data_IF_086212288520
#
_entry.id   IF_086212288520
#
_cell.length_a   1.000
_cell.length_b   1.000
_cell.length_c   1.000
_cell.angle_alpha   90.00
_cell.angle_beta   90.00
_cell.angle_gamma   90.00
#
_symmetry.space_group_name_H-M   'P 1'
#
loop_
_entity.id
_entity.type
_entity.pdbx_description
1 polymer ?
#
# COMPACT_ATOMS: atom_id res chain seq x y z
N UNK A 1 21.20 4.41 0.68
CA UNK A 1 20.73 3.52 0.11
C UNK A 1 19.48 3.27 -0.10
N UNK A 2 18.97 2.71 -1.23
CA UNK A 2 17.13 2.45 -2.06
C UNK A 2 16.87 0.91 -1.83
N UNK A 3 15.58 0.29 -1.52
CA UNK A 3 15.09 -0.35 -1.75
C UNK A 3 13.47 -0.70 -2.49
N UNK A 4 13.16 -1.77 -2.78
CA UNK A 4 11.83 -1.82 -3.83
C UNK A 4 11.72 -3.20 -3.25
N UNK A 5 10.69 -3.56 -2.93
CA UNK A 5 10.07 -5.20 -3.06
C UNK A 5 8.78 -5.38 -4.02
N UNK A 6 8.87 -6.03 -4.91
CA UNK A 6 8.39 -6.92 -6.03
C UNK A 6 7.29 -7.74 -5.18
N UNK A 7 5.70 -8.07 -5.06
CA UNK A 7 5.16 -8.95 -4.77
C UNK A 7 4.38 -9.57 -5.97
N UNK A 8 4.11 -11.00 -6.76
CA UNK A 8 3.78 -11.17 -7.50
C UNK A 8 2.11 -11.35 -7.78
N UNK A 9 1.38 -10.27 -7.01
CA UNK A 9 0.00 -10.04 -6.63
C UNK A 9 -0.42 -9.12 -7.30
N UNK A 10 -2.16 -8.74 -7.24
CA UNK A 10 -2.71 -7.78 -8.09
C UNK A 10 -2.58 -6.69 -6.80
N UNK A 11 -2.08 -5.14 -6.94
CA UNK A 11 -2.74 -4.10 -6.49
C UNK A 11 -3.20 -4.17 -5.12
N UNK A 12 -4.85 -4.51 -5.28
CA UNK A 12 -5.81 -4.61 -4.25
C UNK A 12 -5.89 -5.74 -3.18
N UNK A 13 -5.31 -6.77 -3.90
CA UNK A 13 -5.17 -8.19 -2.78
C UNK A 13 -3.78 -7.71 -1.85
N UNK A 14 -2.72 -6.68 -2.74
CA UNK A 14 -1.31 -6.11 -1.92
C UNK A 14 -1.85 -5.58 -0.45
N UNK A 15 -3.05 -4.34 -1.33
CA UNK A 15 -3.61 -3.30 -0.46
C UNK A 15 -4.41 -3.91 1.22
N UNK A 16 -5.11 -4.90 0.57
CA UNK A 16 -5.51 -5.52 1.31
C UNK A 16 -4.76 -6.49 2.71
N UNK A 17 -3.90 -6.71 2.50
CA UNK A 17 -2.86 -7.53 3.10
C UNK A 17 -2.13 -6.48 3.99
N UNK A 18 -1.64 -5.54 3.14
CA UNK A 18 -1.01 -4.71 4.03
C UNK A 18 -1.84 -3.47 4.88
N UNK A 19 -3.19 -3.73 4.74
CA UNK A 19 -4.06 -2.96 5.23
C UNK A 19 -4.07 -3.69 7.04
N UNK A 20 -4.55 -5.04 6.51
CA UNK A 20 -4.61 -6.24 7.66
C UNK A 20 -3.61 -5.88 8.93
N UNK A 21 -2.27 -5.82 8.13
CA UNK A 21 -1.18 -5.39 8.93
C UNK A 21 -0.71 -4.29 9.24
N UNK A 22 -1.60 -3.03 9.15
CA UNK A 22 -1.12 -1.94 9.60
C UNK A 22 0.00 -1.29 9.15
N UNK A 23 0.89 -1.94 7.95
CA UNK A 23 1.51 -2.01 6.79
C UNK A 23 1.54 -0.84 5.93
N UNK A 24 1.83 0.29 5.84
CA UNK A 24 1.57 1.56 4.76
C UNK A 24 2.65 1.99 3.71
N UNK A 25 2.72 1.25 2.66
CA UNK A 25 4.01 1.47 1.52
C UNK A 25 3.88 2.74 1.69
N UNK A 26 4.84 3.56 0.86
CA UNK A 26 4.27 4.90 0.73
C UNK A 26 4.13 5.07 -0.55
N UNK A 27 4.07 4.01 -1.50
CA UNK A 27 3.90 4.11 -3.12
C UNK A 27 3.61 2.49 -3.58
N UNK A 28 3.07 2.53 -4.38
CA UNK A 28 2.69 1.11 -5.03
C UNK A 28 2.49 1.83 -6.77
N UNK A 29 3.60 0.38 -7.07
CA UNK A 29 3.97 1.00 -8.79
C UNK A 29 3.20 -0.35 -8.99
N UNK A 30 2.05 -0.19 -10.06
CA UNK A 30 1.50 -1.39 -9.88
C UNK A 30 2.57 -2.15 -11.62
N UNK A 31 2.32 -3.69 -11.86
CA UNK A 31 2.77 -4.26 -13.37
C UNK A 31 2.12 -5.06 -13.72
N UNK A 32 1.96 -5.41 -14.77
CA UNK A 32 1.38 -6.43 -15.55
C UNK A 32 1.47 -8.27 -14.77
N UNK A 33 2.61 -8.24 -14.14
CA UNK A 33 2.72 -9.80 -13.44
C UNK A 33 3.08 -9.47 -11.65
N UNK A 34 2.99 -8.14 -11.28
CA UNK A 34 2.42 -8.17 -9.85
C UNK A 34 2.91 -6.29 -9.45
N UNK A 35 3.02 -6.06 -8.14
CA UNK A 35 3.15 -4.86 -7.54
C UNK A 35 4.69 -4.43 -6.96
N UNK A 36 4.92 -3.25 -7.50
CA UNK A 36 6.25 -2.92 -6.36
C UNK A 36 5.82 -2.39 -5.89
N UNK A 37 6.35 -2.41 -4.55
CA UNK A 37 5.93 -1.66 -3.14
C UNK A 37 7.41 -0.81 -2.94
N UNK A 38 6.47 0.63 -2.50
CA UNK A 38 7.95 1.37 -2.40
C UNK A 38 7.91 2.38 -0.53
N UNK A 39 8.09 1.55 0.48
CA UNK A 39 8.38 2.02 1.65
C UNK A 39 9.28 2.97 2.03
N UNK A 40 9.19 3.22 2.55
CA UNK A 40 10.83 3.95 3.38
C UNK A 40 12.28 3.15 2.88
N UNK A 41 13.17 3.34 2.57
CA UNK A 41 14.22 2.74 2.32
C UNK A 41 14.72 2.61 3.89
N UNK A 42 14.76 0.75 4.42
CA UNK A 42 15.98 0.51 5.38
C UNK A 42 17.01 1.63 5.79
N UNK A 43 17.30 1.99 6.79
CA UNK A 43 18.21 2.56 6.68
C UNK A 43 19.70 1.33 6.48
N UNK A 44 19.83 0.18 6.59
CA UNK A 44 20.35 -0.94 6.71
C UNK A 44 19.75 -1.98 5.96
N UNK A 45 20.86 -2.66 5.51
CA UNK A 45 20.16 -4.05 4.27
C UNK A 45 19.55 -4.81 5.24
N UNK A 46 20.10 -5.26 6.39
CA UNK A 46 19.29 -6.24 7.30
C UNK A 46 18.31 -6.19 7.64
N UNK A 47 17.31 -5.07 7.17
CA UNK A 47 15.79 -4.87 7.42
C UNK A 47 15.21 -5.24 6.85
N UNK A 48 15.80 -5.18 5.10
CA UNK A 48 14.75 -6.00 3.61
C UNK A 48 14.10 -6.84 4.02
N UNK A 49 14.68 -8.35 4.63
CA UNK A 49 14.01 -9.52 4.53
C UNK A 49 12.71 -9.37 5.66
N UNK A 50 12.80 -8.72 6.53
CA UNK A 50 11.60 -8.76 7.32
C UNK A 50 10.09 -7.33 6.70
N UNK A 51 10.72 -6.80 5.67
CA UNK A 51 10.00 -6.36 5.06
C UNK A 51 9.32 -7.14 3.91
N UNK A 52 10.08 -8.15 3.36
CA UNK A 52 9.74 -8.77 2.38
C UNK A 52 8.76 -10.13 2.88
N UNK A 53 9.33 -10.69 4.31
CA UNK A 53 8.10 -11.51 4.64
C UNK A 53 6.57 -10.80 5.44
N UNK A 54 6.80 -9.74 5.27
CA UNK A 54 5.72 -8.87 5.20
C UNK A 54 4.72 -8.74 4.74
N UNK A 55 5.28 -8.38 3.34
CA UNK A 55 4.80 -7.84 2.01
C UNK A 55 4.20 -9.32 0.95
N UNK A 56 5.35 -10.38 0.70
CA UNK A 56 4.95 -11.86 0.40
C UNK A 56 3.72 -12.53 1.47
N UNK A 57 3.32 -12.04 2.66
CA UNK A 57 2.48 -12.56 3.23
C UNK A 57 2.20 -14.55 3.42
N UNK A 58 1.45 -14.97 3.94
CA UNK A 58 1.64 -16.53 4.21
C UNK A 58 1.62 -17.19 2.85
N UNK A 59 2.90 -17.98 3.17
CA UNK A 59 2.88 -19.00 1.48
C UNK A 59 3.28 -18.39 0.28
N UNK A 60 3.70 -17.27 -0.22
CA UNK A 60 3.64 -16.09 -1.27
C UNK A 60 5.14 -16.22 -1.62
N UNK A 61 5.76 -15.70 -2.36
CA UNK A 61 6.78 -15.50 -2.91
C UNK A 61 6.69 -13.98 -3.15
N UNK A 62 8.15 -13.41 -2.75
CA UNK A 62 8.44 -11.90 -2.82
C UNK A 62 9.76 -11.45 -3.22
N UNK A 63 10.25 -10.87 -4.18
CA UNK A 63 11.39 -10.55 -4.30
C UNK A 63 12.07 -9.19 -4.14
N UNK A 64 12.62 -8.68 -3.24
CA UNK A 64 13.33 -7.64 -3.01
C UNK A 64 14.31 -7.06 -3.50
N UNK A 65 15.16 -5.57 -4.27
CA UNK A 65 15.86 -5.46 -4.33
C UNK A 65 16.43 -4.22 -3.70
N UNK A 66 17.63 -4.14 -3.30
CA UNK A 66 18.45 -3.27 -2.54
C UNK A 66 20.00 -2.84 -3.27
N UNK A 67 19.92 -1.62 -2.98
CA UNK A 67 20.76 -1.13 -3.97
C UNK A 67 21.51 0.67 -3.34
N UNK A 68 22.97 0.28 -3.96
CA UNK A 68 23.86 1.89 -2.99
C UNK A 68 24.82 2.48 -3.99
N UNK A 69 24.46 3.18 -4.76
CA UNK A 69 26.19 3.26 -5.83
C UNK A 69 25.60 2.10 -6.93
N UNK A 70 26.92 1.90 -7.40
CA UNK A 70 26.82 0.40 -8.18
C UNK A 70 26.74 -0.50 -7.52
N UNK A 71 26.15 -1.15 -6.24
CA UNK A 71 26.49 -1.87 -5.06
C UNK A 71 24.43 -2.74 -5.10
N UNK A 72 24.22 -3.51 -5.71
CA UNK A 72 22.69 -4.10 -5.33
C UNK A 72 22.98 -5.46 -5.12
N UNK A 73 21.88 -5.62 -4.45
CA UNK A 73 21.34 -7.18 -3.97
C UNK A 73 20.06 -6.92 -4.14
N UNK A 74 19.74 -8.67 -4.21
CA UNK A 74 18.39 -9.42 -4.90
C UNK A 74 18.11 -9.91 -3.30
N UNK A 75 16.96 -10.13 -2.60
CA UNK A 75 16.92 -10.55 -1.65
C UNK A 75 15.14 -11.53 -2.07
N UNK A 76 15.29 -13.10 -2.51
CA UNK A 76 14.21 -13.49 -2.85
C UNK A 76 13.38 -14.76 -1.63
N UNK A 77 12.01 -14.03 -0.90
CA UNK A 77 11.65 -14.88 -0.09
C UNK A 77 11.11 -16.04 -0.61
N UNK A 78 10.86 -17.09 -0.60
CA UNK A 78 10.20 -18.86 -0.65
C UNK A 78 10.46 -19.49 0.13
N UNK A 79 8.78 -19.74 -0.06
CA UNK A 79 8.44 -20.85 0.77
C UNK A 79 8.94 -21.19 2.68
N UNK A 80 9.16 -19.62 3.13
CA UNK A 80 9.36 -18.85 4.47
C UNK A 80 11.10 -19.33 4.26
N UNK A 81 11.89 -19.58 3.43
CA UNK A 81 13.31 -19.20 3.20
C UNK A 81 13.73 -18.32 2.35
N UNK A 82 14.55 -17.55 3.03
CA UNK A 82 15.44 -16.38 2.69
C UNK A 82 16.57 -16.47 1.59
N UNK A 83 16.94 -15.94 0.33
CA UNK A 83 18.22 -15.98 -0.09
C UNK A 83 18.67 -14.68 -0.53
N UNK A 84 19.47 -14.31 -0.45
CA UNK A 84 20.73 -12.95 -0.63
C UNK A 84 21.49 -12.96 -1.15
N UNK A 85 21.52 -11.97 -1.92
CA UNK A 85 22.96 -11.72 -2.45
C UNK A 85 23.52 -11.05 -3.73
N UNK A 86 24.10 -10.63 -3.86
CA UNK A 86 24.71 -10.07 -5.87
C UNK A 86 23.85 -10.85 -6.62
N UNK A 87 23.91 -9.92 -7.94
CA UNK A 87 23.72 -10.56 -9.70
C UNK A 87 24.35 -11.82 -9.56
N UNK A 88 25.59 -11.58 -9.27
CA UNK A 88 26.59 -12.90 -9.78
C UNK A 88 26.44 -14.03 -8.73
N UNK A 89 25.52 -13.99 -7.99
CA UNK A 89 25.30 -15.34 -6.85
C UNK A 89 24.60 -16.16 -7.51
N UNK A 90 24.86 -17.52 -8.10
CA UNK A 90 23.54 -18.30 -8.82
C UNK A 90 22.43 -18.74 -8.09
N UNK A 91 22.74 -18.72 -6.60
CA UNK A 91 21.97 -19.19 -5.96
C UNK A 91 20.52 -18.58 -5.78
N UNK A 92 21.07 -17.05 -5.82
CA UNK A 92 20.13 -15.58 -5.61
C UNK A 92 19.19 -15.90 -6.98
N UNK A 93 20.49 -15.90 -7.87
CA UNK A 93 19.81 -15.78 -9.41
C UNK A 93 18.63 -16.84 -9.53
N UNK A 94 18.73 -17.88 -9.52
CA UNK A 94 17.78 -18.77 -9.65
C UNK A 94 16.98 -18.88 -8.26
N UNK A 95 16.96 -18.19 -7.17
CA UNK A 95 15.74 -18.03 -6.41
C UNK A 95 14.77 -16.99 -6.60
N UNK A 96 15.73 -15.68 -7.33
CA UNK A 96 14.70 -14.32 -8.11
C UNK A 96 14.07 -15.70 -9.16
N UNK A 97 14.52 -16.62 -9.71
CA UNK A 97 13.80 -16.91 -11.22
C UNK A 97 12.80 -17.35 -10.59
N UNK A 98 13.15 -18.13 -9.43
CA UNK A 98 11.67 -19.16 -8.60
C UNK A 98 11.02 -18.47 -8.16
N UNK A 99 11.57 -17.22 -7.52
CA UNK A 99 10.28 -16.36 -6.72
C UNK A 99 8.96 -15.38 -8.33
N UNK A 100 9.72 -15.78 -9.28
CA UNK A 100 9.12 -15.38 -10.20
C UNK A 100 8.20 -15.96 -11.18
N UNK A 101 8.50 -17.50 -11.20
CA UNK A 101 7.63 -18.77 -11.96
C UNK A 101 9.01 -18.64 -12.94
N UNK A 102 9.93 -18.00 -13.47
CA UNK A 102 10.94 -18.37 -14.79
C UNK A 102 11.98 -19.54 -14.91
N UNK A 103 11.67 -20.03 -15.62
CA UNK A 103 12.40 -21.25 -15.46
C UNK A 103 13.87 -21.07 -15.64
N UNK A 104 14.74 -22.31 -14.78
CA UNK A 104 16.07 -22.09 -14.43
C UNK A 104 17.25 -21.89 -15.80
N UNK A 105 16.70 -22.10 -16.51
CA UNK A 105 17.57 -22.32 -18.06
C UNK A 105 17.15 -20.33 -18.81
N UNK A 106 16.18 -20.29 -18.92
CA UNK A 106 15.67 -18.72 -19.34
C UNK A 106 16.47 -18.17 -17.90
N UNK A 107 16.09 -18.28 -17.17
CA UNK A 107 17.04 -17.04 -16.10
C UNK A 107 18.48 -17.64 -16.55
N UNK A 108 19.10 -18.55 -16.62
CA UNK A 108 20.57 -18.59 -16.97
C UNK A 108 20.36 -17.48 -18.12
N UNK A 109 20.27 -17.56 -19.52
CA UNK A 109 20.60 -17.51 -20.75
C UNK A 109 20.18 -15.68 -20.38
N UNK A 110 19.14 -15.16 -19.21
CA UNK A 110 18.82 -14.00 -19.09
C UNK A 110 20.04 -13.12 -18.98
N UNK A 111 20.80 -13.75 -17.82
CA UNK A 111 21.52 -13.10 -16.88
C UNK A 111 22.92 -13.63 -17.81
N UNK A 112 23.30 -14.13 -18.24
CA UNK A 112 24.66 -14.37 -19.70
C UNK A 112 24.70 -13.32 -20.30
N UNK A 113 23.34 -12.70 -21.04
CA UNK A 113 23.03 -11.45 -21.73
C UNK A 113 22.95 -10.37 -21.04
N UNK A 114 22.58 -10.42 -19.98
CA UNK A 114 22.91 -9.32 -19.21
C UNK A 114 24.17 -8.47 -18.89
N UNK A 115 24.29 -7.28 -19.32
CA UNK A 115 24.86 -6.33 -19.17
C UNK A 115 24.90 -4.84 -17.97
N UNK A 116 25.68 -4.46 -17.43
CA UNK A 116 25.41 -3.38 -16.43
C UNK A 116 26.65 -3.26 -14.84
N UNK A 117 25.82 -2.59 -14.71
CA UNK A 117 26.37 -2.33 -12.90
C UNK A 117 25.12 -2.47 -11.73
N UNK A 118 25.04 -2.77 -10.73
CA UNK A 118 24.06 -2.49 -9.65
C UNK A 118 23.08 -2.82 -10.29
N UNK A 119 21.93 -1.73 -9.96
CA UNK A 119 20.55 -2.38 -10.00
C UNK A 119 20.37 -2.21 -11.55
N UNK A 120 21.18 -1.88 -12.48
CA UNK A 120 21.05 -1.85 -13.69
C UNK A 120 20.85 -2.97 -14.43
N UNK A 121 21.95 -3.74 -13.56
CA UNK A 121 22.31 -5.87 -13.78
C UNK A 121 20.86 -6.78 -13.72
N UNK A 122 20.14 -6.44 -12.25
CA UNK A 122 18.23 -6.76 -12.17
C UNK A 122 17.76 -6.39 -13.02
N UNK A 123 17.82 -4.87 -13.32
CA UNK A 123 16.49 -4.37 -14.79
C UNK A 123 16.89 -5.30 -15.91
N UNK A 124 18.31 -5.32 -16.15
CA UNK A 124 18.45 -5.90 -17.76
C UNK A 124 18.05 -7.44 -17.91
N UNK A 125 17.56 -8.10 -16.56
CA UNK A 125 17.61 -9.77 -16.42
C UNK A 125 16.19 -9.88 -16.43
N UNK A 126 15.32 -8.82 -16.01
CA UNK A 126 14.00 -8.72 -15.83
C UNK A 126 13.72 -8.45 -16.98
N UNK A 127 13.44 -7.71 -17.94
CA UNK A 127 13.68 -7.07 -19.56
C UNK A 127 14.05 -8.82 -19.99
N UNK A 128 15.07 -9.63 -20.45
CA UNK A 128 15.36 -10.24 -21.09
C UNK A 128 14.83 -12.01 -20.41
N UNK A 129 14.31 -11.75 -19.25
CA UNK A 129 13.21 -12.84 -18.78
C UNK A 129 12.31 -12.98 -19.33
N UNK A 130 11.93 -11.90 -19.94
CA UNK A 130 10.34 -11.59 -20.59
C UNK A 130 9.24 -10.40 -19.52
N UNK A 131 9.86 -10.00 -18.79
CA UNK A 131 9.75 -9.14 -18.12
C UNK A 131 9.82 -7.98 -17.98
N UNK A 132 9.53 -7.55 -19.09
CA UNK A 132 9.90 -6.06 -19.46
C UNK A 132 9.72 -4.82 -19.24
N UNK A 133 8.05 -5.13 -18.56
CA UNK A 133 7.42 -4.37 -18.01
C UNK A 133 7.67 -4.04 -16.61
N UNK A 134 7.76 -4.83 -15.88
CA UNK A 134 8.87 -4.73 -14.67
C UNK A 134 10.10 -3.97 -14.75
N UNK A 135 11.04 -4.18 -15.82
CA UNK A 135 12.21 -4.32 -15.68
C UNK A 135 12.36 -2.48 -15.86
N UNK A 136 11.20 -2.23 -16.57
CA UNK A 136 10.64 -0.95 -17.13
C UNK A 136 10.54 -0.46 -15.67
N UNK A 137 10.06 -0.53 -14.95
CA UNK A 137 9.40 -0.08 -13.65
C UNK A 137 10.34 0.30 -13.07
N UNK A 138 11.38 -1.23 -12.55
CA UNK A 138 12.18 -1.22 -11.49
C UNK A 138 13.57 0.01 -12.40
N UNK A 139 13.29 -0.02 -13.41
CA UNK A 139 13.92 1.24 -14.40
C UNK A 139 14.09 2.68 -13.50
N UNK A 140 12.88 2.86 -13.87
CA UNK A 140 11.70 4.26 -13.63
C UNK A 140 12.14 4.51 -11.75
N UNK A 141 12.05 3.28 -11.16
CA UNK A 141 12.37 3.26 -9.95
C UNK A 141 13.21 3.97 -9.59
N UNK A 142 14.47 3.41 -9.42
CA UNK A 142 15.59 3.64 -9.55
C UNK A 142 16.19 5.26 -9.95
N UNK A 143 15.91 5.53 -11.43
CA UNK A 143 15.83 7.12 -11.72
C UNK A 143 15.24 7.72 -11.29
N UNK A 144 13.68 7.46 -11.25
CA UNK A 144 12.69 8.96 -10.49
C UNK A 144 13.37 9.27 -8.62
N UNK A 145 12.99 10.76 -8.99
CA UNK A 145 13.01 11.30 -7.16
C UNK A 145 12.33 11.26 -6.62
N UNK A 146 11.56 10.14 -6.88
CA UNK A 146 10.89 8.81 -5.59
C UNK A 146 11.93 9.05 -4.56
N UNK A 147 12.32 9.81 -3.66
CA UNK A 147 13.25 9.86 -2.64
C UNK A 147 12.12 9.34 -1.25
N UNK A 148 12.28 8.10 -1.31
CA UNK A 148 11.56 7.42 -0.17
C UNK A 148 12.82 7.54 0.91
N UNK A 149 12.51 8.41 1.74
CA UNK A 149 13.10 9.20 3.09
C UNK A 149 14.07 7.35 3.32
N UNK A 150 14.85 7.51 3.88
CA UNK A 150 15.92 6.55 4.65
C UNK A 150 15.39 6.70 6.11
N UNK A 151 14.78 5.36 6.96
CA UNK A 151 14.20 5.10 8.25
C UNK A 151 15.19 4.08 8.53
N UNK A 152 14.95 4.11 10.08
CA UNK A 152 15.58 3.24 10.87
C UNK A 152 14.70 2.31 11.38
N UNK A 153 13.40 2.71 11.01
CA UNK A 153 12.24 1.54 11.46
C UNK A 153 11.19 1.40 10.09
N UNK A 154 11.51 -0.16 9.97
CA UNK A 154 10.55 -0.59 8.72
C UNK A 154 8.87 -0.20 8.33
N UNK A 155 9.21 0.09 7.02
CA UNK A 155 8.08 0.77 6.84
C UNK A 155 6.56 -0.03 7.10
N UNK A 156 6.32 -1.35 7.21
CA UNK A 156 4.99 -1.78 8.15
C UNK A 156 5.52 -1.47 9.83
N UNK A 157 6.54 -1.14 10.29
CA UNK A 157 6.50 -0.59 11.83
C UNK A 157 6.03 0.79 11.84
N UNK A 158 6.01 1.27 10.74
CA UNK A 158 5.57 3.44 10.23
C UNK A 158 4.37 3.07 10.72
N UNK A 159 3.36 2.39 10.84
CA UNK A 159 1.69 2.88 11.30
C UNK A 159 1.77 3.84 12.22
N UNK A 160 1.56 4.92 11.82
CA UNK A 160 1.32 6.20 11.79
C UNK A 160 2.38 7.25 12.26
N UNK A 161 3.51 6.96 11.45
CA UNK A 161 4.17 8.20 11.91
C UNK A 161 4.42 9.73 10.74
N UNK A 162 3.03 10.13 10.37
CA UNK A 162 2.65 11.16 10.05
C UNK A 162 1.69 11.64 11.17
N UNK A 163 0.98 10.85 12.32
CA UNK A 163 0.24 10.99 13.30
C UNK A 163 0.90 10.63 14.65
N UNK A 164 1.72 11.41 15.56
CA UNK A 164 1.96 11.25 16.31
C UNK A 164 0.63 10.99 17.72
N UNK A 165 -0.13 10.71 17.43
CA UNK A 165 -1.37 9.99 17.79
C UNK A 165 -2.12 8.67 17.41
N UNK A 166 -0.95 7.30 16.90
CA UNK A 166 -2.19 6.27 16.45
C UNK A 166 -2.11 5.31 18.02
N UNK A 167 -3.43 5.66 18.45
CA UNK A 167 -4.19 4.19 19.39
C UNK A 167 -4.59 3.66 18.05
N UNK A 168 -4.08 2.31 18.64
CA UNK A 168 -4.47 0.67 17.51
C UNK A 168 -5.91 1.03 17.25
N UNK A 169 -6.13 0.30 15.83
CA UNK A 169 -7.47 0.04 15.15
C UNK A 169 -8.01 -1.23 15.21
N UNK A 170 -8.61 -1.47 16.29
CA UNK A 170 -8.80 -3.09 16.21
C UNK A 170 -9.16 -4.20 16.69
N UNK A 171 -9.72 -4.06 18.09
CA UNK A 171 -10.78 -5.45 18.62
C UNK A 171 -11.16 -4.72 19.97
N UNK A 172 -12.39 -3.89 20.08
CA UNK A 172 -13.05 -4.30 20.82
C UNK A 172 -14.36 -3.09 20.52
N UNK A 173 -15.84 -3.91 20.75
CA UNK A 173 -17.29 -2.84 20.98
C UNK A 173 -16.70 -1.77 22.25
N UNK A 174 -16.80 -0.68 22.15
CA UNK A 174 -16.62 0.16 23.39
C UNK A 174 -15.88 -0.50 24.56
N UNK A 175 -14.61 -0.25 24.90
CA UNK A 175 -14.15 -0.68 25.84
C UNK A 175 -14.95 -0.42 27.12
N UNK A 176 -15.03 -1.37 28.30
CA UNK A 176 -16.09 -1.04 29.13
C UNK A 176 -15.85 0.19 30.04
N UNK A 177 -14.72 0.34 30.26
CA UNK A 177 -14.65 1.98 30.67
C UNK A 177 -15.10 2.84 29.88
N UNK A 178 -15.07 2.99 28.63
CA UNK A 178 -15.94 4.24 27.86
C UNK A 178 -17.51 4.03 28.22
N UNK A 179 -18.12 2.55 28.00
CA UNK A 179 -19.34 2.75 28.72
C UNK A 179 -19.71 2.48 29.89
N UNK A 180 -19.06 2.63 30.97
CA UNK A 180 -18.89 3.25 32.14
C UNK A 180 -18.61 4.48 32.33
N UNK A 181 -17.66 5.26 31.75
CA UNK A 181 -17.39 6.11 31.41
C UNK A 181 -19.22 7.00 31.22
N UNK A 182 -19.50 7.33 29.80
CA UNK A 182 -20.48 7.22 29.85
C UNK A 182 -21.58 7.43 30.01
N UNK A 183 -21.88 6.01 31.20
CA UNK A 183 -23.02 5.53 32.09
C UNK A 183 -22.90 7.26 33.30
N UNK A 184 -21.55 6.92 33.76
CA UNK A 184 -21.43 7.89 35.03
C UNK A 184 -21.29 9.15 34.50
N UNK A 185 -21.10 9.47 33.60
CA UNK A 185 -21.26 11.27 32.67
C UNK A 185 -23.17 11.34 32.69
N UNK A 186 -23.62 10.65 31.86
CA UNK A 186 -24.81 10.54 31.85
C UNK A 186 -25.81 10.66 33.25
N UNK A 187 -26.29 9.84 34.06
CA UNK A 187 -26.09 9.92 35.29
C UNK A 187 -25.63 11.21 35.78
N UNK A 188 -24.60 11.35 35.68
CA UNK A 188 -24.55 12.99 36.74
C UNK A 188 -25.30 13.67 36.28
N UNK A 189 -25.23 13.83 34.63
CA UNK A 189 -26.20 15.42 33.96
C UNK A 189 -27.60 15.16 34.72
N UNK A 190 -28.01 13.80 34.68
CA UNK A 190 -29.67 13.68 35.44
C UNK A 190 -29.83 14.18 36.18
N UNK A 191 -28.84 13.99 37.58
CA UNK A 191 -29.04 14.33 39.04
C UNK A 191 -28.51 15.59 38.63
N UNK A 192 -27.14 16.56 38.38
CA UNK A 192 -26.79 17.80 38.35
C UNK A 192 -28.34 18.89 38.10
N UNK A 193 -28.77 18.03 36.49
CA UNK A 193 -30.05 18.72 35.84
C UNK A 193 -31.00 18.45 36.83
N UNK A 194 -31.22 17.45 37.26
CA UNK A 194 -32.62 17.38 38.58
C UNK A 194 -32.82 18.95 39.77
N UNK A 195 -31.69 18.06 39.82
CA UNK A 195 -30.93 19.40 40.93
C UNK A 195 -30.97 20.73 41.06
N UNK A 196 -30.61 21.02 39.68
CA UNK A 196 -30.93 22.47 39.42
C UNK A 196 -31.97 22.95 39.37
N UNK A 197 -33.34 22.11 39.01
CA UNK A 197 -34.27 22.37 38.82
C UNK A 197 -34.94 22.78 40.09
N UNK A 198 -34.42 21.91 40.92
CA UNK A 198 -35.05 21.69 42.46
C UNK A 198 -34.51 22.98 43.36
N UNK A 199 -32.97 23.50 42.76
CA UNK A 199 -31.88 24.41 43.70
C UNK A 199 -32.73 26.02 43.34
N UNK A 200 -33.07 26.35 42.61
CA UNK A 200 -33.65 27.13 41.49
C UNK A 200 -34.21 28.65 42.67
N UNK A 201 -35.37 27.94 43.64
CA UNK A 201 -35.73 28.77 44.11
C UNK A 201 -35.29 29.39 45.60
N UNK A 202 -34.01 28.57 46.05
CA UNK A 202 -34.22 29.07 47.82
C UNK A 202 -32.97 29.00 48.13
N UNK A 203 -31.87 28.34 47.07
CA UNK A 203 -30.45 27.83 47.61
C UNK A 203 -29.48 28.38 46.30
N UNK A 204 -28.68 29.66 46.09
CA UNK A 204 -27.54 30.06 45.13
C UNK A 204 -25.90 29.19 45.19
N UNK A 205 -25.91 28.83 46.29
CA UNK A 205 -24.62 28.12 46.34
C UNK A 205 -24.62 26.69 45.62
N UNK A 206 -25.83 25.48 45.72
CA UNK A 206 -26.12 24.75 45.21
C UNK A 206 -26.42 24.69 43.97
N UNK A 207 -27.04 26.08 43.47
CA UNK A 207 -27.16 26.40 41.59
C UNK A 207 -25.47 26.42 41.22
N UNK A 208 -24.69 27.44 41.86
CA UNK A 208 -23.55 26.92 41.56
C UNK A 208 -22.21 25.91 41.56
N UNK A 209 -23.30 25.36 42.28
CA UNK A 209 -22.12 23.29 42.12
C UNK A 209 -22.73 22.49 41.62
N UNK A 210 -23.93 22.88 40.99
CA UNK A 210 -24.72 21.87 39.75
C UNK A 210 -24.16 22.16 38.41
N UNK A 211 -24.21 23.74 38.23
CA UNK A 211 -24.20 23.95 37.26
C UNK A 211 -22.25 24.10 36.88
N UNK A 212 -21.61 24.03 37.54
CA UNK A 212 -19.92 23.47 37.65
C UNK A 212 -20.06 21.66 37.44
N UNK A 213 -20.78 21.02 37.76
CA UNK A 213 -21.11 19.65 37.84
C UNK A 213 -21.36 19.32 35.80
N UNK A 214 -22.45 20.30 35.93
CA UNK A 214 -23.03 19.96 34.54
C UNK A 214 -21.73 20.27 33.11
N UNK A 215 -21.11 21.72 33.62
CA UNK A 215 -20.26 22.08 32.81
C UNK A 215 -19.03 21.06 32.73
N UNK A 216 -18.53 20.15 33.51
CA UNK A 216 -17.36 19.37 34.04
C UNK A 216 -17.79 17.35 32.96
N UNK A 217 -18.76 17.94 33.05
CA UNK A 217 -19.47 16.64 32.70
C UNK A 217 -19.82 17.04 31.01
N UNK A 218 -20.38 17.96 30.59
CA UNK A 218 -20.17 18.66 29.17
C UNK A 218 -18.71 18.72 28.36
N UNK A 219 -17.68 19.11 29.48
CA UNK A 219 -16.83 19.26 29.01
C UNK A 219 -15.69 17.74 28.60
N UNK A 220 -16.32 16.71 29.65
CA UNK A 220 -15.67 15.62 29.42
C UNK A 220 -16.44 14.77 28.55
N UNK A 221 -17.47 14.56 28.08
CA UNK A 221 -18.16 14.36 27.10
C UNK A 221 -18.10 14.73 25.36
N UNK A 222 -17.67 15.94 25.79
CA UNK A 222 -16.86 16.41 24.37
C UNK A 222 -15.72 16.02 24.17
N UNK A 223 -15.24 15.56 25.37
CA UNK A 223 -13.06 15.41 25.20
C UNK A 223 -13.42 13.58 25.10
N UNK A 224 -14.44 12.92 24.89
CA UNK A 224 -14.76 11.64 24.99
C UNK A 224 -15.38 11.30 23.87
N UNK A 225 -16.10 12.06 22.86
CA UNK A 225 -16.87 11.81 21.83
C UNK A 225 -16.32 12.74 20.44
N UNK A 226 -15.82 14.29 20.77
CA UNK A 226 -14.80 14.61 20.18
C UNK A 226 -13.45 14.36 19.11
N UNK A 227 -12.67 13.52 20.42
CA UNK A 227 -11.51 13.26 20.37
C UNK A 227 -11.47 11.93 19.35
N UNK A 228 -12.53 11.19 19.36
CA UNK A 228 -12.45 10.01 18.20
C UNK A 228 -13.06 10.36 16.84
N UNK A 229 -13.89 11.66 16.82
CA UNK A 229 -14.33 11.94 15.70
C UNK A 229 -13.13 12.63 14.96
N UNK A 230 -12.58 13.62 15.62
CA UNK A 230 -11.39 14.45 15.17
C UNK A 230 -10.19 13.30 14.61
N UNK A 231 -9.81 12.43 15.26
CA UNK A 231 -9.04 11.34 14.69
C UNK A 231 -9.40 10.55 13.62
N UNK A 232 -10.79 10.15 13.82
CA UNK A 232 -11.67 10.00 12.38
C UNK A 232 -11.05 10.45 11.46
N UNK A 233 -11.55 11.60 11.44
CA UNK A 233 -11.41 12.58 10.21
C UNK A 233 -10.17 12.89 10.07
N UNK A 234 -8.83 12.61 10.47
CA UNK A 234 -7.34 12.71 10.30
C UNK A 234 -7.09 11.21 10.18
N UNK A 235 -7.71 10.39 10.38
CA UNK A 235 -7.71 9.19 9.46
C UNK A 235 -8.47 8.64 8.00
N UNK A 236 -8.14 9.84 7.45
CA UNK A 236 -8.45 9.68 5.63
C UNK A 236 -7.37 8.45 5.60
N UNK A 237 -8.06 7.20 5.51
CA UNK A 237 -7.59 6.37 4.41
C UNK A 237 -7.48 6.88 2.87
N UNK A 238 -6.81 7.94 2.91
CA UNK A 238 -6.07 8.12 1.32
C UNK A 238 -5.43 7.19 0.92
N UNK A 239 -5.73 6.42 -0.34
CA UNK A 239 -5.33 5.11 -0.38
C UNK A 239 -3.66 5.60 -1.24
N UNK A 240 -2.92 4.49 -0.72
CA UNK A 240 -1.52 5.00 -1.12
C UNK A 240 -1.50 5.67 -2.53
N UNK A 241 -1.15 6.11 -2.72
CA UNK A 241 -0.58 7.13 -4.09
C UNK A 241 -0.26 5.73 -4.82
N UNK A 242 -0.75 5.43 -5.75
CA UNK A 242 -0.89 4.45 -6.74
C UNK A 242 -0.51 5.59 -8.16
N UNK A 243 1.31 4.82 -8.45
CA UNK A 243 1.69 5.98 -9.95
C UNK A 243 2.27 4.55 -10.60
N UNK A 244 1.00 4.67 -11.43
CA UNK A 244 1.20 3.59 -12.89
C UNK A 244 2.39 4.45 -14.24
N UNK A 245 3.25 4.09 -14.12
CA UNK A 245 4.66 4.67 -14.68
C UNK A 245 4.23 3.94 -16.13
N UNK A 246 3.42 2.66 -16.25
CA UNK A 246 3.08 2.14 -17.50
C UNK A 246 2.00 2.39 -17.39
N UNK A 247 0.89 3.05 -17.42
CA UNK A 247 -0.47 3.58 -17.40
C UNK A 247 -1.63 2.41 -17.71
N UNK A 248 -0.93 1.05 -17.03
CA UNK A 248 -1.45 -0.23 -17.07
C UNK A 248 -3.07 0.04 -16.40
N UNK A 249 -3.45 0.84 -15.41
CA UNK A 249 -5.05 1.00 -14.57
C UNK A 249 -5.30 1.79 -15.59
N UNK A 250 -5.47 2.79 -16.82
CA UNK A 250 -5.87 3.05 -17.83
C UNK A 250 -6.66 2.58 -18.68
N UNK A 251 -5.46 1.13 -18.93
CA UNK A 251 -6.19 0.22 -19.19
C UNK A 251 -7.27 -1.08 -18.86
N UNK A 252 -7.17 -0.93 -17.20
CA UNK A 252 -8.34 -1.47 -16.62
C UNK A 252 -9.32 -1.14 -16.17
N UNK A 253 -9.56 0.45 -15.84
CA UNK A 253 -10.12 1.16 -16.04
C UNK A 253 -11.37 1.96 -17.15
N UNK A 254 -10.89 1.99 -18.06
CA UNK A 254 -11.57 1.73 -19.51
C UNK A 254 -12.36 0.85 -19.49
N UNK A 255 -13.42 1.82 -20.10
CA UNK A 255 -15.19 0.95 -20.06
C UNK A 255 -14.95 -0.16 -21.16
N UNK A 256 -15.56 -1.08 -21.49
CA UNK A 256 -14.94 -2.27 -22.71
C UNK A 256 -15.08 -1.73 -23.94
N UNK A 257 -14.29 -1.70 -24.63
CA UNK A 257 -14.33 -1.09 -25.86
C UNK A 257 -15.43 -1.66 -26.13
N UNK A 258 -16.87 -0.74 -26.84
CA UNK A 258 -17.81 -1.30 -27.47
C UNK A 258 -17.01 -2.22 -28.59
N UNK A 259 -18.17 -3.50 -28.60
CA UNK A 259 -17.62 -4.44 -29.59
C UNK A 259 -17.65 -3.50 -31.04
N UNK A 260 -16.16 -3.94 -31.51
CA UNK A 260 -16.33 -3.42 -32.99
C UNK A 260 -17.20 -4.13 -33.75
N UNK A 261 -18.30 -3.30 -33.80
CA UNK A 261 -20.12 -4.17 -34.77
C UNK A 261 -19.02 -4.05 -36.03
N UNK A 262 -19.10 -5.55 -36.46
CA UNK A 262 -18.53 -5.40 -37.72
C UNK A 262 -18.73 -4.49 -38.48
N UNK A 263 -18.18 -3.22 -39.26
CA UNK A 263 -18.62 -2.17 -40.01
C UNK A 263 -18.90 -3.37 -41.49
N UNK A 264 -20.00 -3.82 -41.77
CA UNK A 264 -20.23 -4.46 -42.92
C UNK A 264 -20.07 -3.03 -43.66
N UNK A 265 -19.17 -3.57 -44.72
CA UNK A 265 -18.42 -2.84 -45.60
C UNK A 265 -19.96 -3.08 -46.79
N UNK A 266 -20.73 -1.77 -47.19
CA UNK A 266 -21.46 -2.03 -47.93
C UNK A 266 -20.64 -1.78 -49.01
N UNK A 267 -20.13 -3.12 -49.84
CA UNK A 267 -19.91 -2.93 -51.25
C UNK A 267 -20.75 -2.70 -51.79
N UNK A 268 -20.86 -1.25 -52.29
CA UNK A 268 -21.35 -0.62 -52.91
C UNK A 268 -20.67 -1.49 -54.61
N UNK A 269 -21.59 -2.42 -54.85
CA UNK A 269 -21.32 -2.88 -56.28
C UNK A 269 -21.38 -2.38 -57.44
N UNK A 270 -20.57 -1.68 -58.27
CA UNK A 270 -20.70 -1.09 -59.59
C UNK A 270 -21.30 -2.16 -60.39
N UNK A 271 -22.67 -1.78 -61.44
CA UNK A 271 -22.72 -3.26 -61.80
C UNK A 271 -22.27 -2.66 -63.19
N UNK A 272 -21.30 -4.07 -63.78
CA UNK A 272 -20.03 -4.17 -64.93
C UNK A 272 -20.88 -4.40 -65.89
N UNK A 273 -21.86 -3.80 -66.33
CA UNK A 273 -22.77 -4.04 -67.88
C UNK A 273 -23.35 -3.27 -68.69
N UNK A 274 -22.71 -1.71 -68.79
CA UNK A 274 -23.39 -1.02 -69.67
C UNK A 274 -21.79 -0.37 -69.90
N UNK A 275 -20.75 -0.50 -70.99
CA UNK A 275 -20.56 -0.24 -72.28
C UNK A 275 -19.19 -2.01 -73.16
N UNK A 276 -20.03 -2.14 -73.83
CA UNK A 276 -18.95 -2.71 -75.19
C UNK A 276 -19.95 -2.25 -76.07
N UNK A 277 -18.52 -1.70 -76.75
CA UNK A 277 -18.40 -2.28 -78.70
C UNK A 277 -19.40 -1.00 -79.18
N UNK A 278 -18.89 -0.28 -79.81
CA UNK A 278 -18.80 0.03 -81.30
C UNK A 278 -17.22 1.06 -81.58
#
# INVERSE_FOLDING_TARGET
MRAAVWVPDGPDEVLERLHARYARPRRLVPTPHGVFLLGPAPEVEAEVPDALKVAAGRGRSAVGFSWEGDRARAHAWLNRRLVSGAFENPDVLLAVAAALGIDGLTARRAAEETTGVGIGQWIGFLERAGFTAEGRALRWIAESDVDVPAHRRRWWELAGERSTTLVEPGSRPYSPTVLVLCLVLFTTALIGGGALVWAERDHPMVLLGCAALLATAGALSQLVVLAPLAVSRSRRTDPFPVSDPLDLRAHLTAPPAPDPTPAIARYEAEPDYLRGGS
#
